data_IF_465660835902
#
_entry.id   IF_465660835902
#
_cell.length_a   1.000
_cell.length_b   1.000
_cell.length_c   1.000
_cell.angle_alpha   90.00
_cell.angle_beta   90.00
_cell.angle_gamma   90.00
#
_symmetry.space_group_name_H-M   'P 1'
#
loop_
_entity.id
_entity.type
_entity.pdbx_description
1 polymer ?
#
# COMPACT_ATOMS: atom_id res chain seq x y z
N UNK A 1 18.00 -23.87 -12.24
CA UNK A 1 17.88 -22.83 -13.39
C UNK A 1 16.64 -22.24 -14.11
N UNK A 2 16.10 -23.07 -15.20
CA UNK A 2 14.94 -22.50 -15.48
C UNK A 2 13.41 -23.07 -14.82
N UNK A 3 13.50 -24.42 -14.18
CA UNK A 3 12.61 -24.80 -13.09
C UNK A 3 12.47 -23.96 -11.98
N UNK A 4 13.90 -23.42 -11.62
CA UNK A 4 13.95 -22.27 -10.62
C UNK A 4 13.20 -21.20 -10.88
N UNK A 5 13.57 -20.45 -11.88
CA UNK A 5 12.81 -19.03 -12.43
C UNK A 5 11.35 -19.58 -12.67
N UNK A 6 11.13 -20.77 -12.95
CA UNK A 6 9.85 -20.65 -13.20
C UNK A 6 8.91 -20.65 -12.05
N UNK A 7 9.66 -21.08 -11.11
CA UNK A 7 8.85 -21.64 -9.43
C UNK A 7 9.11 -19.83 -9.08
N UNK A 8 9.51 -18.90 -9.16
CA UNK A 8 9.76 -18.02 -8.37
C UNK A 8 9.45 -17.13 -9.47
N UNK A 9 8.87 -16.88 -10.26
CA UNK A 9 7.65 -16.10 -11.20
C UNK A 9 6.34 -16.60 -10.66
N UNK A 10 6.65 -18.08 -9.97
CA UNK A 10 4.83 -18.34 -9.52
C UNK A 10 4.71 -17.53 -8.25
N UNK A 11 5.59 -17.74 -7.69
CA UNK A 11 5.62 -17.20 -6.06
C UNK A 11 5.63 -15.78 -6.59
N UNK A 12 6.26 -14.91 -6.77
CA UNK A 12 5.94 -13.53 -7.64
C UNK A 12 4.48 -13.21 -7.90
N UNK A 13 3.79 -13.99 -8.73
CA UNK A 13 2.35 -14.22 -8.99
C UNK A 13 1.56 -14.05 -7.94
N UNK A 14 1.60 -15.10 -6.73
CA UNK A 14 0.84 -15.26 -5.82
C UNK A 14 0.72 -13.93 -5.25
N UNK A 15 2.34 -13.45 -4.61
CA UNK A 15 2.05 -12.37 -3.72
C UNK A 15 1.15 -11.41 -4.55
N UNK A 16 1.30 -10.78 -5.81
CA UNK A 16 0.92 -9.72 -6.55
C UNK A 16 -0.94 -10.25 -6.36
N UNK A 17 -1.45 -11.25 -6.48
CA UNK A 17 -2.28 -11.75 -6.01
C UNK A 17 -2.91 -11.32 -4.18
N UNK A 18 -2.34 -11.78 -3.47
CA UNK A 18 -2.35 -11.58 -2.12
C UNK A 18 -2.31 -9.45 -1.90
N UNK A 19 -1.36 -9.24 -2.37
CA UNK A 19 -1.69 -7.54 -2.40
C UNK A 19 -2.90 -6.92 -3.01
N UNK A 20 -3.27 -7.73 -4.09
CA UNK A 20 -4.65 -7.52 -4.18
C UNK A 20 -5.54 -7.21 -3.99
N UNK A 21 -5.75 -8.58 -2.84
CA UNK A 21 -7.08 -9.29 -2.41
C UNK A 21 -6.59 -8.00 -0.93
N UNK A 22 -5.33 -8.14 -0.02
CA UNK A 22 -4.97 -7.44 0.77
C UNK A 22 -5.70 -5.86 0.79
N UNK A 23 -5.49 -5.38 -0.79
CA UNK A 23 -6.53 -4.34 -1.02
C UNK A 23 -7.53 -4.06 -1.02
N UNK A 24 -8.53 -4.88 -1.55
CA UNK A 24 -9.49 -5.24 -1.63
C UNK A 24 -10.58 -5.36 -0.62
N UNK A 25 -10.20 -6.02 0.71
CA UNK A 25 -10.55 -6.37 2.23
C UNK A 25 -9.74 -4.90 2.77
N UNK A 26 -9.13 -4.10 1.98
CA UNK A 26 -8.76 -3.35 3.27
C UNK A 26 -7.89 -3.60 4.86
N UNK A 27 -6.92 -4.12 4.11
CA UNK A 27 -6.17 -5.04 4.92
C UNK A 27 -4.85 -4.21 4.52
N UNK A 28 -4.36 -3.19 4.31
CA UNK A 28 -3.65 -2.15 3.52
C UNK A 28 -2.68 -2.65 4.76
N UNK A 29 -1.85 -2.86 5.54
CA UNK A 29 -0.91 -2.90 6.56
C UNK A 29 -0.12 -4.63 5.87
N UNK A 30 -1.06 -5.30 5.88
CA UNK A 30 -0.47 -7.01 5.07
C UNK A 30 0.54 -6.63 3.59
N UNK A 31 0.33 -5.53 3.09
CA UNK A 31 0.46 -5.08 1.82
C UNK A 31 2.21 -4.99 1.77
N UNK A 32 2.88 -4.07 3.33
CA UNK A 32 3.96 -3.82 3.44
C UNK A 32 5.16 -5.63 3.14
N UNK A 33 4.37 -5.91 4.01
CA UNK A 33 5.35 -7.57 4.01
C UNK A 33 5.20 -8.34 2.61
N UNK A 34 4.41 -8.24 1.98
CA UNK A 34 4.17 -9.04 0.59
C UNK A 34 4.92 -8.23 -0.52
N UNK A 35 5.42 -6.88 -0.05
CA UNK A 35 5.78 -6.08 -1.22
C UNK A 35 7.87 -6.62 -1.05
N UNK A 36 7.94 -6.44 0.26
CA UNK A 36 8.91 -7.33 0.66
C UNK A 36 9.61 -8.57 0.10
N UNK A 37 8.85 -9.73 0.23
CA UNK A 37 8.37 -10.61 -0.38
C UNK A 37 8.47 -10.74 -1.97
N UNK A 38 8.08 -9.79 -2.68
CA UNK A 38 7.89 -9.82 -3.82
C UNK A 38 9.39 -9.07 -4.70
N UNK A 39 10.11 -8.19 -3.77
CA UNK A 39 11.61 -7.76 -3.88
C UNK A 39 12.39 -8.83 -3.70
N UNK A 40 12.07 -9.62 -2.50
CA UNK A 40 12.64 -11.12 -2.57
C UNK A 40 12.63 -11.82 -3.76
N UNK A 41 11.51 -11.89 -4.11
CA UNK A 41 11.74 -12.41 -6.08
C UNK A 41 12.21 -12.05 -7.41
N UNK A 42 12.10 -10.95 -7.28
CA UNK A 42 12.67 -10.25 -8.42
C UNK A 42 14.67 -10.31 -7.72
N UNK A 43 14.84 -10.15 -6.91
CA UNK A 43 16.70 -10.17 -6.82
C UNK A 43 16.90 -11.77 -7.02
N UNK A 44 15.88 -12.64 -6.68
CA UNK A 44 16.42 -14.41 -6.77
C UNK A 44 16.27 -14.65 -8.31
N UNK A 45 15.15 -14.01 -9.12
CA UNK A 45 15.42 -14.07 -10.51
C UNK A 45 16.32 -13.41 -10.97
N UNK A 46 17.12 -12.10 -10.47
CA UNK A 46 18.18 -11.19 -11.25
C UNK A 46 19.38 -12.26 -11.31
N UNK A 47 19.25 -12.71 -9.88
CA UNK A 47 20.47 -13.65 -9.59
C UNK A 47 21.04 -14.69 -10.41
N UNK A 48 19.51 -15.44 -10.90
CA UNK A 48 19.33 -16.67 -11.24
C UNK A 48 20.09 -16.47 -13.00
N UNK A 49 19.82 -15.10 -13.55
CA UNK A 49 20.34 -14.33 -14.61
C UNK A 49 21.21 -14.17 -15.05
N UNK A 50 21.84 -13.77 -13.72
CA UNK A 50 23.37 -13.12 -13.59
C UNK A 50 24.28 -14.87 -13.68
N UNK A 51 23.64 -15.39 -13.02
CA UNK A 51 23.98 -16.96 -12.53
C UNK A 51 24.89 -17.43 -14.02
N UNK A 52 23.46 -17.90 -14.85
CA UNK A 52 23.62 -18.27 -16.21
C UNK A 52 24.02 -17.45 -17.56
N UNK A 53 24.40 -15.98 -17.29
CA UNK A 53 25.45 -15.24 -17.61
C UNK A 53 24.59 -15.07 -19.09
N UNK A 54 23.15 -14.86 -18.64
CA UNK A 54 22.19 -14.41 -20.00
C UNK A 54 20.42 -14.43 -19.35
N UNK A 55 19.87 -13.69 -19.71
CA UNK A 55 18.22 -14.27 -19.51
C UNK A 55 17.72 -15.37 -19.65
N UNK A 56 17.75 -15.91 -18.50
CA UNK A 56 17.28 -17.35 -18.93
C UNK A 56 15.56 -17.52 -19.24
N UNK A 57 14.93 -17.64 -20.99
CA UNK A 57 13.97 -17.43 -21.11
C UNK A 57 13.75 -18.67 -21.74
N UNK A 58 11.94 -18.78 -21.97
CA UNK A 58 11.50 -20.00 -22.46
C UNK A 58 10.01 -19.36 -22.64
N UNK A 59 8.69 -20.35 -23.89
CA UNK A 59 8.03 -20.07 -23.94
C UNK A 59 7.04 -19.81 -22.49
N UNK A 60 7.39 -21.17 -21.75
CA UNK A 60 6.68 -20.97 -20.52
C UNK A 60 6.71 -19.43 -19.61
N UNK A 61 8.31 -19.36 -18.99
CA UNK A 61 8.76 -18.36 -18.53
C UNK A 61 7.92 -16.65 -19.17
N UNK A 62 8.03 -16.57 -20.76
CA UNK A 62 7.32 -15.57 -21.77
C UNK A 62 5.76 -15.90 -21.04
N UNK A 63 5.31 -16.95 -21.27
CA UNK A 63 3.41 -16.91 -20.88
C UNK A 63 3.41 -16.12 -19.50
N UNK A 64 4.39 -16.72 -18.42
CA UNK A 64 3.95 -16.13 -16.91
C UNK A 64 4.52 -14.75 -16.97
N UNK A 65 5.25 -14.25 -17.43
CA UNK A 65 5.51 -12.88 -17.53
C UNK A 65 3.93 -11.77 -18.23
N UNK A 66 3.58 -12.60 -19.25
CA UNK A 66 2.77 -11.91 -20.11
C UNK A 66 1.65 -11.47 -18.86
N UNK A 67 1.20 -13.19 -18.44
CA UNK A 67 0.33 -12.77 -17.40
C UNK A 67 0.36 -12.07 -16.12
N UNK A 68 1.30 -11.89 -15.70
CA UNK A 68 1.90 -11.01 -14.18
C UNK A 68 1.60 -9.96 -14.73
N UNK A 69 1.98 -9.17 -16.28
CA UNK A 69 2.13 -8.09 -16.82
C UNK A 69 0.45 -7.52 -16.36
N UNK A 70 -0.46 -8.14 -16.91
CA UNK A 70 -1.19 -7.62 -16.58
C UNK A 70 -2.01 -7.80 -15.59
N UNK A 71 -1.69 -8.46 -14.13
CA UNK A 71 -2.34 -8.61 -12.94
C UNK A 71 -1.54 -7.03 -12.43
N UNK A 72 -0.02 -6.78 -12.84
CA UNK A 72 0.82 -5.79 -11.97
C UNK A 72 -0.21 -4.39 -12.54
N UNK A 73 -0.13 -4.04 -13.96
CA UNK A 73 -1.27 -2.86 -14.16
C UNK A 73 -2.60 -2.89 -13.46
N UNK A 74 -2.79 -4.13 -13.34
CA UNK A 74 -4.65 -3.95 -12.48
C UNK A 74 -3.99 -3.70 -10.70
N UNK A 75 -3.33 -4.14 -9.87
CA UNK A 75 -2.39 -4.23 -9.09
C UNK A 75 -2.22 -2.50 -9.03
N UNK A 76 -1.08 -1.50 -9.55
CA UNK A 76 -1.43 -0.19 -9.89
C UNK A 76 -2.32 0.24 -9.91
N UNK A 77 -3.18 0.15 -10.58
CA UNK A 77 -4.37 1.19 -10.58
C UNK A 77 -5.01 0.79 -9.00
N UNK A 78 -5.05 -0.07 -8.48
CA UNK A 78 -5.92 -0.30 -7.20
C UNK A 78 -4.83 0.51 -5.72
N UNK A 79 -3.39 0.43 -6.20
CA UNK A 79 -2.61 1.04 -5.30
C UNK A 79 -2.65 2.45 -5.55
N UNK A 80 -2.46 3.15 -6.95
CA UNK A 80 -2.82 4.83 -6.73
C UNK A 80 -4.67 4.97 -6.17
N UNK A 81 -5.52 4.27 -6.33
CA UNK A 81 -7.07 4.48 -5.65
C UNK A 81 -6.54 4.46 -4.24
N UNK A 82 -5.99 3.52 -4.00
CA UNK A 82 -6.03 3.15 -1.90
C UNK A 82 -5.06 4.50 -1.74
N UNK A 83 -4.00 5.02 -2.22
CA UNK A 83 -3.54 6.39 -1.59
C UNK A 83 -4.08 7.53 -2.13
N UNK A 84 -4.87 7.76 -2.36
CA UNK A 84 -5.72 8.89 -2.87
C UNK A 84 -7.08 8.68 -2.00
N UNK A 85 -7.18 7.24 -1.46
CA UNK A 85 -8.13 7.55 -0.13
C UNK A 85 -7.34 7.81 0.96
N UNK A 86 -6.50 7.23 1.50
CA UNK A 86 -5.74 7.66 2.28
C UNK A 86 -5.24 9.13 2.24
N UNK A 87 -4.58 9.96 1.46
CA UNK A 87 -4.55 11.14 1.15
C UNK A 87 -5.76 11.72 1.68
N UNK A 88 -7.17 12.19 0.97
CA UNK A 88 -8.51 12.44 1.44
C UNK A 88 -8.75 11.63 3.62
N UNK A 89 -8.31 10.70 3.52
CA UNK A 89 -8.17 10.46 4.91
C UNK A 89 -7.35 11.25 5.85
N UNK A 90 -6.77 11.55 5.74
CA UNK A 90 -5.35 12.65 6.59
C UNK A 90 -5.98 14.17 6.19
N UNK A 91 -6.44 14.40 4.87
CA UNK A 91 -7.25 16.07 4.71
C UNK A 91 -8.26 15.91 5.97
N UNK A 92 -9.09 14.72 5.79
CA UNK A 92 -10.48 15.22 6.63
C UNK A 92 -10.42 15.18 8.30
N UNK A 93 -9.14 14.03 8.35
CA UNK A 93 -8.35 13.88 10.09
C UNK A 93 -7.42 15.10 10.22
N UNK A 94 -7.14 15.96 9.54
CA UNK A 94 -6.28 17.49 9.73
C UNK A 94 -7.79 18.29 9.91
N UNK A 95 -8.87 18.79 8.86
CA UNK A 95 -9.68 19.19 9.30
C UNK A 95 -10.60 19.19 10.47
N UNK A 96 -10.99 17.77 11.27
CA UNK A 96 -11.44 17.30 12.49
C UNK A 96 -10.72 17.82 13.18
N UNK A 97 -9.21 17.25 13.43
CA UNK A 97 -8.35 18.19 14.28
C UNK A 97 -8.42 19.87 14.72
N UNK A 98 -8.36 20.14 13.45
CA UNK A 98 -7.67 22.00 13.54
C UNK A 98 -9.66 22.40 14.31
N UNK A 99 -11.05 21.64 13.62
CA UNK A 99 -12.94 21.79 14.42
C UNK A 99 -12.56 21.83 15.75
N UNK A 100 -11.73 20.17 15.78
CA UNK A 100 -11.80 20.32 18.21
C UNK A 100 -10.72 20.89 18.72
N UNK A 101 -9.62 21.49 17.92
CA UNK A 101 -9.14 22.66 18.86
C UNK A 101 -9.45 24.05 18.83
N UNK A 102 -9.97 24.21 17.74
CA UNK A 102 -10.86 25.86 17.55
C UNK A 102 -12.39 25.59 18.30
N UNK A 103 -13.07 24.54 18.82
CA UNK A 103 -13.76 24.41 19.70
C UNK A 103 -13.31 23.91 21.07
N UNK A 104 -12.29 23.30 21.57
CA UNK A 104 -11.63 23.48 22.56
C UNK A 104 -11.15 24.81 22.94
N UNK A 105 -10.70 25.47 22.03
CA UNK A 105 -10.01 27.45 22.41
C UNK A 105 -11.61 28.17 22.46
N UNK A 106 -12.93 27.86 21.78
CA UNK A 106 -14.36 28.30 22.04
C UNK A 106 -14.96 28.21 23.47
N UNK A 107 -14.67 27.17 24.17
CA UNK A 107 -15.39 26.99 25.29
C UNK A 107 -14.86 28.06 26.28
N UNK A 108 -15.63 28.89 26.63
CA UNK A 108 -15.59 29.98 27.40
C UNK A 108 -15.76 29.72 28.76
N UNK A 109 -14.28 29.95 29.68
CA UNK A 109 -14.11 29.94 30.95
C UNK A 109 -14.35 31.24 31.03
N UNK A 110 -15.85 31.81 31.29
CA UNK A 110 -16.46 32.40 31.83
C UNK A 110 -16.70 32.25 33.23
N UNK A 111 -15.78 32.64 33.92
CA UNK A 111 -15.70 32.94 35.44
C UNK A 111 -17.05 33.97 35.79
N UNK A 112 -18.20 33.75 36.47
CA UNK A 112 -18.98 34.18 36.87
C UNK A 112 -18.73 35.39 37.13
N UNK A 113 -18.81 36.95 36.56
CA UNK A 113 -18.88 38.20 37.63
C UNK A 113 -20.32 38.22 37.71
N UNK A 114 -20.80 38.08 38.70
CA UNK A 114 -22.11 38.62 39.40
C UNK A 114 -21.25 40.16 40.06
N UNK A 115 -22.14 41.10 39.18
CA UNK A 115 -22.29 42.76 39.35
C UNK A 115 -23.49 42.58 40.56
N UNK A 116 -23.16 42.56 41.96
CA UNK A 116 -23.80 42.99 42.89
C UNK A 116 -23.56 44.49 43.47
N UNK A 117 -24.01 45.08 42.29
CA UNK A 117 -24.49 46.65 42.92
C UNK A 117 -25.30 47.23 43.92
N UNK A 118 -24.44 47.25 45.38
CA UNK A 118 -25.69 47.46 46.32
C UNK A 118 -24.32 48.66 47.15
N UNK A 119 -25.18 49.62 46.86
CA UNK A 119 -25.20 50.62 47.72
C UNK A 119 -24.61 52.40 47.31
#
# INVERSE_FOLDING_TARGET
>A
MINEKIGLLEEFYQQTLLMKQALETGKDEAVFGLLEERQNCIAAIDKLDQQAGTTLMNEQIKGQLQRQMLLERDLQQKLQQALKKLSIQMRTQQNETFLTKQYEEMIPVSKGIFYDSKK
#
